data_IF_943829372919
#
_entry.id   IF_943829372919
#
_cell.length_a   1.000
_cell.length_b   1.000
_cell.length_c   1.000
_cell.angle_alpha   90.00
_cell.angle_beta   90.00
_cell.angle_gamma   90.00
#
_symmetry.space_group_name_H-M   'P 1'
#
loop_
_entity.id
_entity.type
_entity.pdbx_description
1 polymer ?
2 non-polymer ?
3 non-polymer ?
4 non-polymer ?
5 water ?
#
# COMPACT_ATOMS: atom_id res chain seq x y z
N UNK A 13 -8.22 12.81 -25.80
CA UNK A 13 -8.76 12.50 -24.45
C UNK A 13 -8.42 11.07 -24.00
N UNK A 14 -8.53 10.85 -22.70
CA UNK A 14 -8.34 9.54 -22.09
C UNK A 14 -9.65 9.14 -21.43
N UNK A 15 -9.82 7.85 -21.08
CA UNK A 15 -11.07 7.37 -20.48
C UNK A 15 -11.55 8.19 -19.27
N UNK A 16 -10.64 8.59 -18.40
CA UNK A 16 -10.97 9.40 -17.23
C UNK A 16 -10.64 10.87 -17.48
N UNK A 17 -11.62 11.74 -17.28
CA UNK A 17 -11.42 13.18 -17.30
C UNK A 17 -11.06 13.62 -15.89
N UNK A 18 -9.76 13.71 -15.59
CA UNK A 18 -9.31 13.98 -14.23
C UNK A 18 -9.75 15.36 -13.75
N UNK A 19 -10.10 15.44 -12.46
CA UNK A 19 -10.51 16.69 -11.85
C UNK A 19 -9.34 17.67 -11.76
N UNK A 20 -9.61 18.92 -12.10
CA UNK A 20 -8.65 20.00 -11.91
C UNK A 20 -9.03 20.79 -10.66
N UNK A 21 -8.04 21.39 -10.00
CA UNK A 21 -8.24 22.16 -8.76
C UNK A 21 -9.30 23.25 -8.91
N UNK A 22 -9.42 23.80 -10.12
CA UNK A 22 -10.35 24.89 -10.39
C UNK A 22 -11.81 24.40 -10.39
N UNK A 23 -12.01 23.14 -10.81
CA UNK A 23 -13.35 22.57 -10.96
C UNK A 23 -13.99 22.09 -9.67
N UNK A 24 -13.18 21.94 -8.62
CA UNK A 24 -13.63 21.30 -7.38
C UNK A 24 -14.79 22.02 -6.69
N UNK A 25 -14.81 23.34 -6.75
CA UNK A 25 -15.86 24.14 -6.11
C UNK A 25 -17.23 23.96 -6.75
N UNK A 26 -17.25 23.60 -8.03
CA UNK A 26 -18.50 23.38 -8.78
C UNK A 26 -19.13 22.00 -8.56
N UNK A 27 -18.41 21.10 -7.90
CA UNK A 27 -18.93 19.76 -7.63
C UNK A 27 -19.55 19.69 -6.24
N UNK A 28 -20.86 19.47 -6.20
CA UNK A 28 -21.59 19.30 -4.94
C UNK A 28 -21.80 17.81 -4.67
N UNK A 29 -20.92 17.24 -3.84
CA UNK A 29 -20.98 15.82 -3.48
C UNK A 29 -22.24 15.45 -2.69
N UNK A 30 -22.79 16.43 -1.97
CA UNK A 30 -23.98 16.21 -1.16
C UNK A 30 -25.21 15.86 -1.99
N UNK A 31 -25.25 16.31 -3.24
CA UNK A 31 -26.34 15.99 -4.16
C UNK A 31 -26.32 14.54 -4.66
N UNK A 33 -25.64 10.41 -5.41
CA UNK A 33 -25.79 9.05 -4.89
C UNK A 33 -24.38 8.45 -4.77
N UNK A 34 -24.29 7.32 -4.08
CA UNK A 34 -23.00 6.64 -3.91
C UNK A 34 -22.36 6.31 -5.26
N UNK A 35 -23.17 5.82 -6.20
CA UNK A 35 -22.73 5.53 -7.56
C UNK A 35 -22.12 6.75 -8.23
N UNK A 36 -22.79 7.90 -8.12
CA UNK A 36 -22.31 9.14 -8.75
C UNK A 36 -21.09 9.70 -8.03
N UNK A 37 -20.99 9.45 -6.72
CA UNK A 37 -19.80 9.84 -5.97
C UNK A 37 -18.57 9.08 -6.43
N UNK A 38 -18.72 7.78 -6.68
CA UNK A 38 -17.59 6.95 -7.13
C UNK A 38 -17.07 7.37 -8.50
N UNK A 39 -17.93 7.97 -9.31
CA UNK A 39 -17.48 8.59 -10.57
C UNK A 39 -16.56 9.78 -10.29
N UNK A 40 -16.83 10.53 -9.23
CA UNK A 40 -15.97 11.65 -8.82
C UNK A 40 -14.66 11.15 -8.20
N UNK A 41 -14.74 10.12 -7.35
CA UNK A 41 -13.51 9.57 -6.73
C UNK A 41 -12.55 9.08 -7.80
N UNK A 42 -13.10 8.40 -8.80
CA UNK A 42 -12.33 7.89 -9.94
C UNK A 42 -11.58 9.02 -10.65
N UNK A 43 -12.19 10.20 -10.71
CA UNK A 43 -11.63 11.35 -11.44
C UNK A 43 -10.65 12.17 -10.60
N UNK A 44 -10.46 11.82 -9.33
CA UNK A 44 -9.40 12.40 -8.54
C UNK A 44 -8.08 11.83 -9.06
N UNK A 45 -7.13 12.70 -9.46
CA UNK A 45 -5.81 12.19 -9.83
C UNK A 45 -5.06 11.74 -8.59
N UNK A 46 -5.08 10.44 -8.32
CA UNK A 46 -4.58 9.90 -7.06
C UNK A 46 -3.10 9.51 -7.11
N UNK A 47 -2.38 9.85 -6.05
CA UNK A 47 -1.01 9.41 -5.84
C UNK A 47 -1.01 8.48 -4.64
N UNK A 48 -0.79 7.18 -4.90
CA UNK A 48 -0.86 6.15 -3.86
C UNK A 48 0.53 5.64 -3.53
N UNK A 49 0.87 5.67 -2.24
CA UNK A 49 2.22 5.35 -1.77
C UNK A 49 2.35 4.01 -1.05
N UNK A 50 1.23 3.44 -0.61
CA UNK A 50 1.24 2.25 0.25
C UNK A 50 0.25 1.22 -0.25
N UNK A 51 0.72 0.35 -1.14
CA UNK A 51 -0.08 -0.76 -1.63
C UNK A 51 0.80 -1.95 -1.93
N UNK A 52 0.47 -3.08 -1.31
CA UNK A 52 1.23 -4.31 -1.45
C UNK A 52 0.83 -5.07 -2.73
N UNK A 53 1.69 -4.99 -3.75
CA UNK A 53 1.44 -5.63 -5.04
C UNK A 53 1.15 -7.12 -4.88
N UNK A 54 1.94 -7.79 -4.05
CA UNK A 54 1.76 -9.23 -3.81
C UNK A 54 0.45 -9.61 -3.13
N UNK A 55 -0.29 -8.62 -2.60
CA UNK A 55 -1.63 -8.83 -2.06
C UNK A 55 -2.64 -7.87 -2.68
N UNK A 56 -2.42 -7.52 -3.94
CA UNK A 56 -3.27 -6.58 -4.67
C UNK A 56 -3.91 -7.28 -5.86
N UNK A 57 -5.17 -7.68 -5.71
CA UNK A 57 -5.89 -8.38 -6.75
C UNK A 57 -7.40 -8.27 -6.55
N UNK A 58 -8.15 -8.64 -7.58
CA UNK A 58 -9.61 -8.69 -7.50
C UNK A 58 -10.06 -10.08 -7.05
N UNK A 59 -11.31 -10.16 -6.58
CA UNK A 59 -11.92 -11.44 -6.22
C UNK A 59 -11.87 -12.43 -7.39
N UNK A 60 -12.26 -11.94 -8.57
CA UNK A 60 -12.28 -12.76 -9.79
C UNK A 60 -10.88 -13.29 -10.11
N UNK A 61 -9.87 -12.43 -10.02
CA UNK A 61 -8.49 -12.86 -10.26
C UNK A 61 -8.05 -13.92 -9.25
N UNK A 62 -8.31 -13.69 -7.97
CA UNK A 62 -7.89 -14.64 -6.93
C UNK A 62 -8.49 -16.02 -7.17
N UNK A 63 -9.80 -16.07 -7.39
CA UNK A 63 -10.49 -17.35 -7.62
C UNK A 63 -9.97 -18.05 -8.89
N UNK A 64 -9.65 -17.29 -9.92
CA UNK A 64 -9.07 -17.87 -11.15
C UNK A 64 -7.76 -18.58 -10.86
N UNK A 65 -6.93 -18.01 -9.99
CA UNK A 65 -5.67 -18.65 -9.57
C UNK A 65 -5.96 -19.94 -8.82
N UNK A 66 -6.94 -19.91 -7.92
CA UNK A 66 -7.31 -21.08 -7.13
C UNK A 66 -7.84 -22.22 -8.03
N UNK A 67 -8.60 -21.88 -9.06
CA UNK A 67 -9.10 -22.86 -10.02
C UNK A 67 -8.00 -23.37 -10.95
N UNK A 68 -7.14 -22.48 -11.40
CA UNK A 68 -6.06 -22.81 -12.33
C UNK A 68 -5.18 -23.95 -11.79
N UNK A 69 -4.85 -23.88 -10.50
CA UNK A 69 -4.00 -24.88 -9.86
C UNK A 69 -4.79 -25.87 -9.00
N UNK A 70 -6.11 -25.92 -9.21
CA UNK A 70 -6.99 -26.89 -8.54
C UNK A 70 -6.72 -26.99 -7.04
N UNK A 71 -6.72 -25.84 -6.37
CA UNK A 71 -6.34 -25.75 -4.96
C UNK A 71 -7.48 -26.03 -4.00
N UNK A 72 -8.70 -25.61 -4.36
CA UNK A 72 -9.86 -25.83 -3.50
C UNK A 72 -11.08 -26.36 -4.28
N UNK A 73 -10.96 -27.59 -4.81
CA UNK A 73 -12.04 -28.19 -5.61
C UNK A 73 -13.35 -28.42 -4.85
N UNK A 74 -13.29 -28.57 -3.53
CA UNK A 74 -14.47 -28.77 -2.70
C UNK A 74 -15.09 -27.47 -2.15
N UNK A 75 -14.60 -26.32 -2.60
CA UNK A 75 -15.14 -25.02 -2.19
C UNK A 75 -15.70 -24.23 -3.38
N UNK A 76 -16.78 -23.48 -3.13
CA UNK A 76 -17.35 -22.57 -4.12
C UNK A 76 -16.56 -21.28 -4.17
N UNK A 77 -16.77 -20.49 -5.23
CA UNK A 77 -16.10 -19.18 -5.38
C UNK A 77 -16.20 -18.36 -4.10
N UNK A 78 -17.40 -18.23 -3.55
CA UNK A 78 -17.62 -17.42 -2.35
C UNK A 78 -16.95 -18.02 -1.10
N UNK A 79 -17.01 -19.34 -0.96
CA UNK A 79 -16.32 -20.04 0.14
C UNK A 79 -14.80 -19.86 0.04
N UNK A 80 -14.28 -19.87 -1.18
CA UNK A 80 -12.86 -19.61 -1.42
C UNK A 80 -12.46 -18.21 -0.90
N UNK A 81 -13.29 -17.21 -1.19
CA UNK A 81 -13.02 -15.84 -0.73
C UNK A 81 -13.04 -15.74 0.79
N UNK A 82 -14.03 -16.37 1.41
CA UNK A 82 -14.15 -16.38 2.88
C UNK A 82 -13.00 -17.13 3.54
N UNK A 83 -12.58 -18.24 2.92
CA UNK A 83 -11.50 -19.08 3.47
C UNK A 83 -10.13 -18.40 3.46
N UNK A 84 -9.81 -17.71 2.37
CA UNK A 84 -8.48 -17.14 2.17
C UNK A 84 -8.33 -15.67 2.55
N UNK A 85 -9.38 -14.87 2.34
CA UNK A 85 -9.25 -13.40 2.39
C UNK A 85 -9.77 -12.77 3.68
N UNK A 86 -9.81 -11.44 3.71
CA UNK A 86 -10.02 -10.68 4.94
C UNK A 86 -11.10 -9.61 4.75
N UNK A 87 -12.02 -9.86 3.82
CA UNK A 87 -13.06 -8.88 3.44
C UNK A 87 -14.03 -8.56 4.60
N UNK A 88 -14.29 -9.54 5.45
CA UNK A 88 -15.13 -9.35 6.63
C UNK A 88 -14.31 -8.88 7.83
N UNK A 89 -13.00 -8.76 7.66
CA UNK A 89 -12.12 -8.30 8.71
C UNK A 89 -11.69 -9.43 9.63
N UNK A 90 -11.02 -9.08 10.71
CA UNK A 90 -10.58 -10.04 11.71
C UNK A 90 -10.21 -9.33 12.99
N UNK A 91 -9.51 -10.05 13.87
CA UNK A 91 -9.25 -9.56 15.23
C UNK A 91 -8.03 -8.64 15.29
N UNK A 92 -7.05 -8.87 14.43
CA UNK A 92 -5.74 -8.26 14.59
C UNK A 92 -4.87 -8.32 13.35
N UNK A 93 -3.74 -7.61 13.43
CA UNK A 93 -2.68 -7.71 12.43
C UNK A 93 -2.10 -9.13 12.40
N UNK A 94 -2.06 -9.79 13.55
CA UNK A 94 -1.60 -11.18 13.64
C UNK A 94 -2.47 -12.13 12.81
N UNK A 95 -3.78 -11.94 12.91
CA UNK A 95 -4.74 -12.75 12.15
C UNK A 95 -4.68 -12.44 10.66
N UNK A 96 -4.45 -11.16 10.33
CA UNK A 96 -4.25 -10.73 8.95
C UNK A 96 -3.05 -11.45 8.30
N UNK A 97 -1.96 -11.58 9.06
CA UNK A 97 -0.73 -12.16 8.52
C UNK A 97 -0.87 -13.66 8.28
N UNK A 98 -1.49 -14.38 9.21
CA UNK A 98 -1.74 -15.82 9.01
C UNK A 98 -2.60 -16.08 7.79
N UNK A 99 -3.50 -15.15 7.50
CA UNK A 99 -4.39 -15.29 6.36
C UNK A 99 -3.65 -14.95 5.06
N UNK A 100 -2.72 -13.99 5.13
CA UNK A 100 -1.83 -13.67 4.02
C UNK A 100 -0.92 -14.85 3.68
N UNK A 101 -0.44 -15.55 4.70
CA UNK A 101 0.34 -16.77 4.52
C UNK A 101 -0.43 -17.83 3.73
N UNK A 102 -1.73 -17.95 3.99
CA UNK A 102 -2.58 -18.86 3.22
C UNK A 102 -2.67 -18.44 1.77
N UNK A 103 -2.84 -17.14 1.55
CA UNK A 103 -2.97 -16.58 0.20
C UNK A 103 -1.77 -16.90 -0.68
N UNK A 104 -0.60 -17.07 -0.08
CA UNK A 104 0.61 -17.44 -0.80
C UNK A 104 0.50 -18.78 -1.57
N UNK A 105 -0.56 -19.55 -1.31
CA UNK A 105 -0.94 -20.69 -2.16
C UNK A 105 -0.95 -20.37 -3.67
N UNK A 106 -1.26 -19.13 -4.04
CA UNK A 106 -1.34 -18.78 -5.47
C UNK A 106 0.01 -18.51 -6.13
N UNK A 107 1.08 -18.37 -5.34
CA UNK A 107 2.40 -18.07 -5.89
C UNK A 107 3.08 -19.34 -6.41
N UNK A 108 2.38 -20.04 -7.30
CA UNK A 108 2.79 -21.37 -7.78
C UNK A 108 3.96 -21.31 -8.76
N UNK A 109 4.03 -20.23 -9.54
CA UNK A 109 5.03 -20.09 -10.59
C UNK A 109 5.20 -18.62 -11.01
N UNK A 110 6.11 -18.37 -11.94
CA UNK A 110 6.45 -17.01 -12.35
C UNK A 110 5.45 -16.41 -13.34
N UNK A 111 4.65 -17.27 -13.98
CA UNK A 111 3.64 -16.81 -14.91
C UNK A 111 2.49 -16.11 -14.18
N UNK A 112 2.04 -16.70 -13.08
CA UNK A 112 0.96 -16.13 -12.28
C UNK A 112 1.38 -14.83 -11.57
N UNK A 113 2.67 -14.73 -11.23
CA UNK A 113 3.19 -13.53 -10.58
C UNK A 113 3.21 -12.35 -11.57
N UNK A 114 3.63 -12.62 -12.81
CA UNK A 114 3.59 -11.62 -13.87
C UNK A 114 2.15 -11.15 -14.13
N UNK A 115 1.24 -12.10 -14.27
CA UNK A 115 -0.19 -11.79 -14.49
C UNK A 115 -0.77 -11.00 -13.33
N UNK A 116 -0.41 -11.38 -12.11
CA UNK A 116 -0.81 -10.64 -10.90
C UNK A 116 -0.38 -9.17 -11.01
N UNK A 117 0.89 -8.96 -11.35
CA UNK A 117 1.44 -7.61 -11.48
C UNK A 117 0.74 -6.81 -12.58
N UNK A 118 0.48 -7.48 -13.71
CA UNK A 118 -0.19 -6.86 -14.85
C UNK A 118 -1.57 -6.34 -14.49
N UNK A 119 -2.38 -7.22 -13.91
CA UNK A 119 -3.74 -6.88 -13.50
C UNK A 119 -3.75 -5.85 -12.37
N UNK A 120 -2.75 -5.88 -11.50
CA UNK A 120 -2.64 -4.91 -10.40
C UNK A 120 -2.44 -3.50 -10.93
N UNK A 121 -1.51 -3.34 -11.86
CA UNK A 121 -1.26 -2.05 -12.50
C UNK A 121 -2.47 -1.57 -13.30
N UNK A 122 -3.09 -2.47 -14.06
CA UNK A 122 -4.20 -2.07 -14.92
C UNK A 122 -5.41 -1.59 -14.13
N UNK A 123 -5.71 -2.26 -13.03
CA UNK A 123 -6.83 -1.85 -12.18
C UNK A 123 -6.60 -0.49 -11.52
N UNK A 124 -5.37 -0.23 -11.08
CA UNK A 124 -5.05 1.09 -10.54
C UNK A 124 -5.26 2.18 -11.60
N UNK A 125 -4.85 1.90 -12.84
CA UNK A 125 -5.11 2.81 -13.97
C UNK A 125 -6.60 3.07 -14.16
N UNK A 126 -7.40 2.01 -14.18
CA UNK A 126 -8.85 2.11 -14.31
C UNK A 126 -9.49 2.91 -13.18
N UNK A 127 -8.92 2.81 -11.98
CA UNK A 127 -9.42 3.50 -10.80
C UNK A 127 -9.04 4.98 -10.74
N UNK A 128 -8.15 5.41 -11.62
CA UNK A 128 -7.70 6.80 -11.66
C UNK A 128 -6.48 7.13 -10.82
N UNK A 129 -5.61 6.14 -10.61
CA UNK A 129 -4.32 6.40 -9.97
C UNK A 129 -3.34 6.82 -11.06
N UNK A 130 -2.65 7.94 -10.83
CA UNK A 130 -1.68 8.48 -11.77
C UNK A 130 -0.23 8.26 -11.31
N UNK A 131 -0.04 8.14 -9.99
CA UNK A 131 1.27 7.84 -9.41
C UNK A 131 1.12 6.67 -8.43
N UNK A 133 3.20 3.92 -6.20
CA UNK A 133 4.33 3.22 -5.60
C UNK A 133 3.81 1.91 -5.05
N UNK A 134 4.09 0.82 -5.77
CA UNK A 134 3.79 -0.53 -5.29
C UNK A 134 4.95 -1.03 -4.43
N UNK A 135 4.66 -1.97 -3.54
CA UNK A 135 5.68 -2.64 -2.75
C UNK A 135 5.39 -4.13 -2.70
N UNK A 136 6.45 -4.94 -2.62
CA UNK A 136 6.29 -6.37 -2.44
C UNK A 136 7.43 -6.97 -1.62
N UNK A 137 7.15 -8.11 -1.01
CA UNK A 137 8.13 -8.83 -0.21
C UNK A 137 8.66 -10.02 -1.00
N UNK A 138 9.93 -9.97 -1.42
CA UNK A 138 10.53 -11.11 -2.11
C UNK A 138 10.38 -12.44 -1.35
N UNK A 139 10.70 -12.44 -0.06
CA UNK A 139 10.65 -13.67 0.74
C UNK A 139 9.22 -14.18 0.91
N UNK A 140 8.27 -13.27 1.05
CA UNK A 140 6.86 -13.64 1.18
C UNK A 140 6.33 -14.35 -0.06
N UNK A 141 6.72 -13.87 -1.23
CA UNK A 141 6.30 -14.50 -2.49
C UNK A 141 7.02 -15.83 -2.72
N UNK A 142 8.27 -15.93 -2.26
CA UNK A 142 9.13 -17.08 -2.56
C UNK A 142 8.88 -18.35 -1.72
N UNK A 143 8.42 -18.21 -0.47
CA UNK A 143 8.52 -19.32 0.50
C UNK A 143 7.62 -20.52 0.22
N UNK A 144 6.41 -20.29 -0.26
CA UNK A 144 5.40 -21.35 -0.35
C UNK A 144 5.83 -22.49 -1.27
N UNK A 145 6.32 -22.12 -2.46
CA UNK A 145 6.80 -23.08 -3.44
C UNK A 145 8.31 -22.99 -3.68
N UNK A 146 9.04 -22.36 -2.75
CA UNK A 146 10.50 -22.28 -2.80
C UNK A 146 10.99 -21.67 -4.13
N UNK A 147 10.43 -20.53 -4.50
CA UNK A 147 10.78 -19.87 -5.76
C UNK A 147 12.08 -19.07 -5.64
N UNK A 148 12.63 -18.67 -6.79
CA UNK A 148 13.85 -17.88 -6.88
C UNK A 148 13.50 -16.40 -6.88
N UNK A 149 13.98 -15.67 -5.88
CA UNK A 149 13.63 -14.24 -5.71
C UNK A 149 14.09 -13.38 -6.90
N UNK A 150 15.17 -13.79 -7.55
CA UNK A 150 15.61 -13.14 -8.78
C UNK A 150 14.57 -13.30 -9.90
N UNK A 151 13.98 -14.48 -10.00
CA UNK A 151 12.98 -14.76 -11.02
C UNK A 151 11.61 -14.16 -10.67
N UNK A 152 11.30 -14.09 -9.38
CA UNK A 152 10.10 -13.39 -8.92
C UNK A 152 10.13 -11.91 -9.32
N UNK A 153 11.26 -11.27 -9.04
CA UNK A 153 11.47 -9.85 -9.36
C UNK A 153 11.39 -9.59 -10.85
N UNK A 154 12.00 -10.48 -11.62
CA UNK A 154 11.95 -10.45 -13.07
C UNK A 154 10.51 -10.47 -13.58
N UNK A 155 9.72 -11.39 -13.04
CA UNK A 155 8.31 -11.53 -13.43
C UNK A 155 7.51 -10.27 -13.11
N UNK A 156 7.73 -9.72 -11.92
CA UNK A 156 7.03 -8.51 -11.47
C UNK A 156 7.41 -7.31 -12.33
N UNK A 157 8.71 -7.09 -12.52
CA UNK A 157 9.20 -5.97 -13.32
C UNK A 157 8.70 -6.04 -14.76
N UNK A 158 8.69 -7.25 -15.31
CA UNK A 158 8.21 -7.48 -16.68
C UNK A 158 6.72 -7.18 -16.80
N UNK A 159 5.91 -7.69 -15.88
CA UNK A 159 4.47 -7.45 -15.88
C UNK A 159 4.09 -5.98 -15.78
N UNK A 160 4.75 -5.25 -14.88
CA UNK A 160 4.54 -3.80 -14.75
C UNK A 160 4.91 -3.07 -16.04
N UNK A 161 6.09 -3.37 -16.58
CA UNK A 161 6.58 -2.71 -17.78
C UNK A 161 5.64 -2.91 -18.98
N UNK A 162 5.20 -4.14 -19.20
CA UNK A 162 4.32 -4.46 -20.32
C UNK A 162 3.00 -3.68 -20.27
N UNK A 163 2.41 -3.55 -19.09
CA UNK A 163 1.14 -2.83 -18.93
C UNK A 163 1.35 -1.31 -19.01
N UNK A 164 2.40 -0.82 -18.37
CA UNK A 164 2.77 0.59 -18.43
C UNK A 164 3.03 1.06 -19.87
N UNK A 165 3.71 0.21 -20.65
CA UNK A 165 3.95 0.50 -22.07
C UNK A 165 2.66 0.45 -22.90
N UNK A 166 1.80 -0.53 -22.65
CA UNK A 166 0.50 -0.61 -23.29
C UNK A 166 -0.33 0.66 -23.02
N UNK A 167 -0.23 1.17 -21.80
CA UNK A 167 -0.99 2.33 -21.36
C UNK A 167 -0.32 3.68 -21.70
N UNK A 168 0.77 3.63 -22.49
CA UNK A 168 1.51 4.84 -22.90
C UNK A 168 1.96 5.69 -21.71
N UNK A 169 2.36 5.03 -20.62
CA UNK A 169 2.86 5.69 -19.42
C UNK A 169 1.86 6.71 -18.81
N UNK A 170 0.57 6.43 -18.96
CA UNK A 170 -0.46 7.29 -18.39
C UNK A 170 -0.64 7.04 -16.89
N UNK A 171 -0.09 5.92 -16.41
CA UNK A 171 0.14 5.70 -14.99
C UNK A 171 1.63 5.47 -14.79
N UNK A 172 2.18 6.10 -13.76
CA UNK A 172 3.59 5.95 -13.43
C UNK A 172 3.71 5.08 -12.19
N UNK A 173 4.48 4.01 -12.33
CA UNK A 173 4.61 2.97 -11.31
C UNK A 173 6.05 2.83 -10.86
N UNK A 174 6.27 2.83 -9.55
CA UNK A 174 7.58 2.54 -8.97
C UNK A 174 7.45 1.40 -7.94
N UNK A 175 8.57 0.80 -7.58
CA UNK A 175 8.59 -0.35 -6.69
C UNK A 175 9.38 -0.09 -5.43
N UNK A 177 10.86 -2.38 -1.93
CA UNK A 177 11.16 -3.72 -1.47
C UNK A 177 10.77 -3.82 0.00
N UNK A 178 10.12 -4.91 0.36
CA UNK A 178 9.71 -5.15 1.75
C UNK A 178 10.51 -6.27 2.38
N UNK A 179 11.24 -5.93 3.45
CA UNK A 179 11.71 -6.93 4.40
C UNK A 179 10.54 -7.11 5.37
N UNK A 180 10.30 -8.33 5.81
CA UNK A 180 9.15 -8.58 6.68
C UNK A 180 9.40 -9.63 7.76
N UNK A 181 8.45 -9.68 8.70
CA UNK A 181 8.49 -10.58 9.84
C UNK A 181 7.15 -11.34 9.94
N UNK A 182 7.21 -12.62 10.29
CA UNK A 182 6.02 -13.40 10.60
C UNK A 182 5.62 -14.47 9.60
N UNK A 183 6.51 -14.79 8.66
CA UNK A 183 6.28 -15.91 7.74
C UNK A 183 7.54 -16.77 7.60
N UNK A 184 7.38 -18.00 7.13
CA UNK A 184 8.51 -18.91 6.98
C UNK A 184 9.50 -18.38 5.94
N UNK A 185 10.79 -18.58 6.22
CA UNK A 185 11.89 -18.09 5.38
C UNK A 185 11.93 -16.57 5.25
N UNK A 186 11.52 -15.86 6.31
CA UNK A 186 11.61 -14.40 6.35
C UNK A 186 13.03 -14.00 6.70
N UNK A 187 13.53 -12.95 6.05
CA UNK A 187 14.92 -12.52 6.23
C UNK A 187 15.10 -11.05 5.83
N UNK A 188 15.24 -10.20 6.84
CA UNK A 188 15.33 -8.76 6.66
C UNK A 188 16.67 -8.38 6.01
N UNK A 189 17.76 -8.94 6.54
CA UNK A 189 19.10 -8.76 6.00
C UNK A 189 19.14 -9.12 4.51
N UNK A 190 18.65 -10.31 4.18
CA UNK A 190 18.63 -10.76 2.79
C UNK A 190 17.76 -9.87 1.90
N UNK A 191 16.64 -9.40 2.44
CA UNK A 191 15.74 -8.49 1.73
C UNK A 191 16.40 -7.16 1.43
N UNK A 192 17.14 -6.65 2.43
CA UNK A 192 17.93 -5.42 2.26
C UNK A 192 18.99 -5.60 1.19
N UNK A 193 19.72 -6.72 1.25
CA UNK A 193 20.74 -7.03 0.24
C UNK A 193 20.14 -7.10 -1.17
N UNK A 194 18.98 -7.73 -1.27
CA UNK A 194 18.29 -7.89 -2.55
C UNK A 194 17.83 -6.54 -3.09
N UNK A 195 17.35 -5.69 -2.19
CA UNK A 195 16.94 -4.34 -2.53
C UNK A 195 18.08 -3.53 -3.14
N UNK A 196 19.25 -3.59 -2.53
CA UNK A 196 20.41 -2.82 -3.00
C UNK A 196 20.99 -3.41 -4.29
N UNK A 197 20.99 -4.73 -4.39
CA UNK A 197 21.38 -5.42 -5.64
C UNK A 197 20.51 -4.95 -6.81
N UNK A 198 19.24 -4.70 -6.54
CA UNK A 198 18.29 -4.24 -7.56
C UNK A 198 17.84 -2.80 -7.30
N UNK A 199 18.79 -1.99 -6.84
CA UNK A 199 18.57 -0.57 -6.55
C UNK A 199 18.00 0.21 -7.74
N UNK A 200 18.34 -0.20 -8.96
CA UNK A 200 17.81 0.44 -10.17
C UNK A 200 16.29 0.30 -10.30
N UNK A 201 15.74 -0.77 -9.74
CA UNK A 201 14.29 -1.04 -9.81
C UNK A 201 13.53 -0.61 -8.55
N UNK A 202 14.23 -0.47 -7.43
CA UNK A 202 13.60 -0.14 -6.15
C UNK A 202 13.87 1.30 -5.75
N UNK A 203 12.80 2.01 -5.39
CA UNK A 203 12.89 3.40 -4.95
C UNK A 203 12.83 3.55 -3.44
N UNK A 204 12.51 2.48 -2.73
CA UNK A 204 12.45 2.53 -1.27
C UNK A 204 12.46 1.17 -0.61
N UNK A 205 12.66 1.18 0.71
CA UNK A 205 12.72 -0.03 1.51
C UNK A 205 11.76 0.07 2.70
N UNK A 206 11.11 -1.06 3.00
CA UNK A 206 10.00 -1.09 3.95
C UNK A 206 10.17 -2.29 4.87
N UNK A 207 9.58 -2.22 6.06
CA UNK A 207 9.36 -3.41 6.88
C UNK A 207 7.88 -3.58 7.19
N UNK A 208 7.36 -4.79 6.94
CA UNK A 208 5.97 -5.13 7.27
C UNK A 208 5.85 -6.50 7.93
N UNK A 209 4.65 -7.07 7.86
CA UNK A 209 4.28 -8.24 8.64
C UNK A 209 3.93 -7.84 10.07
N UNK A 210 4.35 -8.66 11.03
CA UNK A 210 4.24 -8.33 12.44
C UNK A 210 5.00 -7.02 12.70
N UNK A 211 4.38 -6.12 13.47
CA UNK A 211 5.02 -4.85 13.83
C UNK A 211 6.01 -5.07 14.97
N UNK A 212 7.30 -4.88 14.69
CA UNK A 212 8.34 -5.04 15.69
C UNK A 212 9.15 -3.75 15.81
N UNK A 213 9.84 -3.60 16.92
CA UNK A 213 10.74 -2.48 17.13
C UNK A 213 11.97 -2.68 16.27
N UNK A 214 12.11 -1.86 15.23
CA UNK A 214 13.17 -2.03 14.23
C UNK A 214 14.51 -1.42 14.66
N UNK A 215 14.54 -0.88 15.88
CA UNK A 215 15.78 -0.46 16.53
C UNK A 215 16.85 -1.55 16.50
N UNK A 216 16.42 -2.81 16.64
CA UNK A 216 17.33 -3.95 16.66
C UNK A 216 17.99 -4.24 15.31
N UNK A 217 17.44 -3.67 14.23
CA UNK A 217 18.05 -3.82 12.90
C UNK A 217 18.67 -2.52 12.39
N UNK A 218 19.09 -1.66 13.32
CA UNK A 218 19.65 -0.34 13.00
C UNK A 218 20.70 -0.39 11.89
N UNK A 219 21.62 -1.35 12.00
CA UNK A 219 22.72 -1.47 11.05
C UNK A 219 22.22 -1.76 9.63
N UNK A 220 21.25 -2.66 9.50
CA UNK A 220 20.71 -3.02 8.18
C UNK A 220 20.03 -1.81 7.52
N UNK A 221 19.25 -1.07 8.29
CA UNK A 221 18.53 0.11 7.77
C UNK A 221 19.44 1.31 7.50
N UNK A 222 20.43 1.53 8.37
CA UNK A 222 21.47 2.55 8.12
C UNK A 222 22.10 2.28 6.75
N UNK A 223 22.49 1.03 6.53
CA UNK A 223 23.14 0.61 5.29
C UNK A 223 22.28 0.85 4.05
N UNK A 224 21.00 0.50 4.12
CA UNK A 224 20.09 0.73 3.00
C UNK A 224 19.87 2.23 2.78
N UNK A 225 19.54 2.95 3.85
CA UNK A 225 19.30 4.39 3.76
C UNK A 225 20.51 5.16 3.25
N UNK A 226 21.68 4.88 3.83
CA UNK A 226 22.91 5.59 3.48
C UNK A 226 23.39 5.27 2.07
N UNK A 227 22.88 4.17 1.50
CA UNK A 227 23.18 3.80 0.11
C UNK A 227 22.30 4.56 -0.89
N UNK A 228 21.38 5.39 -0.39
CA UNK A 228 20.55 6.23 -1.24
C UNK A 228 19.15 5.67 -1.49
N UNK A 229 18.74 4.68 -0.72
CA UNK A 229 17.40 4.12 -0.80
C UNK A 229 16.61 4.59 0.43
N UNK A 230 15.66 5.52 0.25
CA UNK A 230 14.92 6.03 1.41
C UNK A 230 14.05 4.96 2.07
N UNK A 231 13.70 5.21 3.34
CA UNK A 231 12.95 4.24 4.13
C UNK A 231 11.54 4.74 4.42
N UNK A 232 10.58 3.84 4.26
CA UNK A 232 9.24 4.00 4.78
C UNK A 232 8.81 2.67 5.35
N UNK A 233 8.67 2.58 6.68
CA UNK A 233 8.38 1.32 7.35
C UNK A 233 7.05 1.36 8.09
N UNK A 234 6.44 0.18 8.24
CA UNK A 234 5.20 0.04 9.01
C UNK A 234 5.50 0.27 10.49
N UNK A 235 4.89 1.30 11.06
CA UNK A 235 5.01 1.59 12.49
C UNK A 235 3.77 2.37 12.96
N UNK A 236 3.38 2.14 14.21
CA UNK A 236 2.21 2.83 14.78
C UNK A 236 0.89 2.39 14.19
N UNK A 237 0.81 1.13 13.79
CA UNK A 237 -0.42 0.55 13.26
C UNK A 237 -1.10 -0.29 14.32
N UNK A 238 -0.36 -1.26 14.86
CA UNK A 238 -0.93 -2.26 15.75
C UNK A 238 -1.20 -1.67 17.12
N UNK A 239 -2.49 -1.56 17.47
CA UNK A 239 -2.90 -0.97 18.75
C UNK A 239 -2.73 -1.91 19.95
N UNK A 240 -2.40 -3.18 19.70
CA UNK A 240 -2.18 -4.14 20.79
C UNK A 240 -0.80 -4.01 21.45
N UNK A 241 0.11 -3.26 20.83
CA UNK A 241 1.43 -3.06 21.41
C UNK A 241 1.31 -2.14 22.63
N UNK A 242 2.08 -2.43 23.69
CA UNK A 242 1.93 -1.74 24.99
C UNK A 242 2.49 -0.32 25.07
N UNK A 243 3.16 0.13 24.01
CA UNK A 243 3.74 1.47 23.98
C UNK A 243 3.93 1.92 22.53
N UNK A 244 4.57 3.08 22.34
CA UNK A 244 4.81 3.62 21.00
C UNK A 244 6.28 3.58 20.61
N UNK A 245 7.03 2.60 21.15
CA UNK A 245 8.47 2.48 20.90
C UNK A 245 8.82 2.28 19.44
N UNK A 246 7.94 1.59 18.70
CA UNK A 246 8.18 1.32 17.28
C UNK A 246 8.21 2.61 16.46
N UNK A 247 7.40 3.58 16.87
CA UNK A 247 7.35 4.88 16.20
C UNK A 247 8.59 5.72 16.52
N UNK A 248 8.99 5.75 17.79
CA UNK A 248 10.22 6.46 18.18
C UNK A 248 11.44 5.90 17.45
N UNK A 249 11.51 4.58 17.34
CA UNK A 249 12.62 3.93 16.63
C UNK A 249 12.56 4.22 15.13
N UNK A 250 11.38 4.09 14.53
CA UNK A 250 11.21 4.44 13.12
C UNK A 250 11.71 5.85 12.81
N UNK A 251 11.32 6.81 13.64
CA UNK A 251 11.65 8.22 13.42
C UNK A 251 13.10 8.55 13.77
N UNK A 252 13.50 8.22 15.00
CA UNK A 252 14.79 8.65 15.55
C UNK A 252 15.97 7.74 15.20
N UNK A 253 15.73 6.44 15.02
CA UNK A 253 16.81 5.49 14.73
C UNK A 253 16.89 5.16 13.24
N UNK A 254 15.75 4.86 12.63
CA UNK A 254 15.72 4.52 11.20
C UNK A 254 15.74 5.73 10.28
N UNK A 255 15.40 6.91 10.82
CA UNK A 255 15.41 8.16 10.04
C UNK A 255 14.51 8.04 8.79
N UNK A 256 13.31 7.49 8.97
CA UNK A 256 12.40 7.29 7.84
C UNK A 256 11.90 8.63 7.30
N UNK A 257 11.64 8.68 6.00
CA UNK A 257 11.03 9.84 5.38
C UNK A 257 9.52 9.74 5.42
N UNK A 258 9.01 8.50 5.52
CA UNK A 258 7.58 8.23 5.57
C UNK A 258 7.30 7.07 6.52
N UNK A 259 6.08 6.99 7.04
CA UNK A 259 5.68 5.89 7.92
C UNK A 259 4.44 5.19 7.37
N UNK A 260 4.52 3.88 7.25
CA UNK A 260 3.35 3.06 6.90
C UNK A 260 2.38 3.06 8.07
N UNK A 261 1.16 3.52 7.79
CA UNK A 261 0.11 3.73 8.79
C UNK A 261 0.40 4.92 9.72
N UNK A 262 1.20 4.70 10.76
CA UNK A 262 1.55 5.75 11.72
C UNK A 262 0.38 6.40 12.44
N UNK A 263 -0.76 5.72 12.48
CA UNK A 263 -1.98 6.30 13.04
C UNK A 263 -1.93 6.50 14.56
N UNK A 264 -1.08 5.73 15.23
CA UNK A 264 -0.92 5.86 16.68
C UNK A 264 -0.09 7.09 17.10
N UNK A 265 0.48 7.79 16.12
CA UNK A 265 1.10 9.09 16.34
C UNK A 265 0.12 10.07 17.01
N UNK A 266 -1.17 9.92 16.71
CA UNK A 266 -2.23 10.75 17.28
C UNK A 266 -2.32 10.66 18.81
N UNK A 267 -1.81 9.57 19.38
CA UNK A 267 -1.83 9.38 20.83
C UNK A 267 -0.74 10.15 21.58
N UNK A 268 0.15 10.82 20.85
CA UNK A 268 1.26 11.54 21.46
C UNK A 268 1.51 12.89 20.78
N UNK A 269 1.40 13.97 21.53
CA UNK A 269 1.72 15.30 21.00
C UNK A 269 3.19 15.40 20.63
N UNK A 270 4.07 14.74 21.38
CA UNK A 270 5.49 14.72 21.08
C UNK A 270 5.75 14.14 19.69
N UNK A 271 5.13 13.00 19.40
CA UNK A 271 5.27 12.35 18.09
C UNK A 271 4.65 13.20 16.98
N UNK A 272 3.50 13.81 17.27
CA UNK A 272 2.85 14.71 16.33
C UNK A 272 3.78 15.86 15.96
N UNK A 273 4.43 16.44 16.96
CA UNK A 273 5.38 17.55 16.76
C UNK A 273 6.62 17.09 15.99
N UNK A 275 6.94 14.48 13.94
CA UNK A 275 6.56 14.12 12.57
C UNK A 275 6.40 15.37 11.70
N UNK A 276 5.76 16.39 12.26
CA UNK A 276 5.57 17.64 11.53
C UNK A 276 6.89 18.34 11.25
N UNK A 277 7.75 18.43 12.26
CA UNK A 277 9.01 19.18 12.13
C UNK A 277 10.01 18.46 11.20
N UNK A 278 9.92 17.13 11.14
CA UNK A 278 10.79 16.33 10.28
C UNK A 278 10.22 16.14 8.86
N UNK A 279 9.02 16.68 8.63
CA UNK A 279 8.35 16.58 7.33
C UNK A 279 8.09 15.13 6.93
N UNK A 280 7.78 14.30 7.92
CA UNK A 280 7.43 12.91 7.70
C UNK A 280 5.94 12.82 7.34
N UNK A 281 5.61 12.02 6.32
CA UNK A 281 4.22 11.79 5.93
C UNK A 281 3.77 10.41 6.38
N UNK A 282 2.54 10.34 6.88
CA UNK A 282 1.92 9.09 7.32
C UNK A 282 1.07 8.52 6.20
N UNK A 283 1.39 7.30 5.79
CA UNK A 283 0.67 6.61 4.73
C UNK A 283 -0.53 5.92 5.35
N UNK A 284 -1.65 6.63 5.44
CA UNK A 284 -2.83 6.11 6.11
C UNK A 284 -3.62 5.16 5.22
N UNK A 285 -4.05 4.05 5.83
CA UNK A 285 -4.83 3.02 5.14
C UNK A 285 -6.13 2.83 5.92
N UNK A 286 -7.15 3.65 5.61
CA UNK A 286 -8.39 3.70 6.42
C UNK A 286 -9.12 2.36 6.58
N UNK A 287 -9.50 1.73 5.48
CA UNK A 287 -10.25 0.47 5.53
C UNK A 287 -9.44 -0.62 6.25
N UNK A 288 -8.16 -0.71 5.91
CA UNK A 288 -7.24 -1.65 6.56
C UNK A 288 -7.27 -1.53 8.08
N UNK A 289 -7.19 -0.30 8.57
CA UNK A 289 -7.19 -0.05 10.02
C UNK A 289 -8.47 -0.54 10.68
N UNK A 290 -9.60 -0.26 10.06
CA UNK A 290 -10.90 -0.68 10.59
C UNK A 290 -11.03 -2.20 10.58
N UNK A 291 -10.64 -2.83 9.47
CA UNK A 291 -10.81 -4.27 9.32
C UNK A 291 -9.88 -5.09 10.23
N UNK A 292 -8.71 -4.54 10.53
CA UNK A 292 -7.76 -5.18 11.46
C UNK A 292 -7.98 -4.78 12.92
N UNK A 293 -9.01 -3.95 13.16
CA UNK A 293 -9.35 -3.43 14.49
C UNK A 293 -8.25 -2.57 15.11
N UNK A 294 -7.54 -1.83 14.27
CA UNK A 294 -6.56 -0.85 14.72
C UNK A 294 -7.18 0.54 14.85
N UNK A 295 -8.37 0.69 14.26
CA UNK A 295 -9.27 1.81 14.57
C UNK A 295 -10.60 1.19 15.01
N UNK A 296 -11.24 1.78 16.01
CA UNK A 296 -12.49 1.24 16.57
C UNK A 296 -13.62 1.32 15.54
N UNK A 297 -13.62 2.40 14.77
CA UNK A 297 -14.55 2.59 13.66
C UNK A 297 -13.98 3.64 12.73
N UNK A 299 -15.69 6.29 11.89
CA UNK A 299 -16.11 7.51 12.60
C UNK A 299 -15.04 8.04 13.56
N UNK A 300 -14.24 7.14 14.12
CA UNK A 300 -13.22 7.50 15.08
C UNK A 300 -11.80 7.17 14.59
N UNK A 301 -11.62 7.14 13.28
CA UNK A 301 -10.30 6.91 12.70
C UNK A 301 -9.40 8.12 12.95
N UNK A 302 -8.15 7.89 13.43
CA UNK A 302 -7.23 8.98 13.79
C UNK A 302 -6.83 9.96 12.68
N UNK A 303 -7.06 9.61 11.41
CA UNK A 303 -6.71 10.46 10.27
C UNK A 303 -7.29 11.88 10.38
N UNK A 304 -8.52 11.98 10.91
CA UNK A 304 -9.18 13.27 11.07
C UNK A 304 -8.40 14.17 12.05
N UNK A 305 -8.04 13.64 13.21
CA UNK A 305 -7.31 14.44 14.19
C UNK A 305 -5.88 14.75 13.69
N UNK A 306 -5.23 13.76 13.07
CA UNK A 306 -3.90 13.95 12.48
C UNK A 306 -3.91 15.04 11.41
N UNK A 307 -4.88 14.98 10.51
CA UNK A 307 -5.03 15.99 9.46
C UNK A 307 -5.22 17.39 10.06
N UNK A 308 -6.12 17.50 11.02
CA UNK A 308 -6.40 18.78 11.69
C UNK A 308 -5.23 19.30 12.52
N UNK A 309 -4.40 18.38 13.02
CA UNK A 309 -3.21 18.76 13.80
C UNK A 309 -2.07 19.29 12.92
N UNK A 310 -2.22 19.16 11.59
CA UNK A 310 -1.24 19.70 10.65
C UNK A 310 -0.20 18.69 10.22
N UNK A 311 -0.45 17.41 10.48
CA UNK A 311 0.43 16.33 10.04
C UNK A 311 0.12 15.99 8.59
N UNK A 312 1.16 15.74 7.81
CA UNK A 312 0.97 15.32 6.42
C UNK A 312 0.54 13.86 6.36
N UNK A 313 -0.57 13.62 5.66
CA UNK A 313 -1.15 12.29 5.54
C UNK A 313 -1.57 12.07 4.07
N UNK A 314 -1.55 10.81 3.63
CA UNK A 314 -2.10 10.45 2.32
C UNK A 314 -3.00 9.22 2.44
N UNK A 315 -3.84 9.02 1.43
CA UNK A 315 -4.81 7.92 1.42
C UNK A 315 -4.25 6.76 0.62
N UNK A 316 -4.37 5.55 1.17
CA UNK A 316 -3.83 4.34 0.55
C UNK A 316 -4.76 3.15 0.75
N UNK A 317 -4.69 2.19 -0.17
CA UNK A 317 -5.59 1.02 -0.13
C UNK A 317 -5.02 -0.11 0.71
N UNK A 318 -3.69 -0.20 0.78
CA UNK A 318 -2.97 -1.23 1.53
C UNK A 318 -2.98 -2.59 0.82
N UNK A 319 -4.12 -3.29 0.83
CA UNK A 319 -4.22 -4.65 0.27
C UNK A 319 -5.59 -4.90 -0.36
N UNK A 320 -5.81 -4.39 -1.59
CA UNK A 320 -7.05 -4.63 -2.32
C UNK A 320 -7.45 -6.12 -2.39
N UNK A 321 -6.47 -7.00 -2.47
CA UNK A 321 -6.72 -8.44 -2.50
C UNK A 321 -7.31 -8.98 -1.21
N UNK A 323 -8.78 -7.29 1.26
CA UNK A 323 -10.00 -6.62 1.69
C UNK A 323 -11.09 -6.59 0.61
N UNK A 324 -10.76 -7.05 -0.60
CA UNK A 324 -11.68 -7.00 -1.74
C UNK A 324 -12.25 -5.60 -1.92
N UNK A 325 -11.35 -4.61 -1.81
CA UNK A 325 -11.67 -3.22 -1.98
C UNK A 325 -10.71 -2.62 -3.01
N UNK A 326 -10.91 -1.34 -3.33
CA UNK A 326 -9.94 -0.57 -4.12
C UNK A 326 -9.78 0.83 -3.53
N UNK A 327 -8.82 1.59 -4.06
CA UNK A 327 -8.45 2.89 -3.50
C UNK A 327 -9.63 3.86 -3.37
N UNK A 328 -10.56 3.84 -4.33
CA UNK A 328 -11.72 4.72 -4.27
C UNK A 328 -12.68 4.44 -3.11
N UNK A 329 -12.71 3.18 -2.64
CA UNK A 329 -13.45 2.84 -1.41
C UNK A 329 -12.92 3.59 -0.18
N UNK A 330 -11.59 3.68 -0.06
CA UNK A 330 -10.97 4.42 1.04
C UNK A 330 -11.38 5.89 1.00
N UNK A 331 -11.43 6.46 -0.21
CA UNK A 331 -11.91 7.84 -0.42
C UNK A 331 -13.38 7.98 -0.01
N UNK A 332 -14.21 7.02 -0.41
CA UNK A 332 -15.61 6.99 -0.02
C UNK A 332 -15.77 7.00 1.50
N UNK A 333 -15.02 6.13 2.17
CA UNK A 333 -15.12 6.02 3.63
C UNK A 333 -14.74 7.31 4.36
N UNK A 334 -13.71 8.00 3.86
CA UNK A 334 -13.25 9.25 4.48
C UNK A 334 -14.26 10.39 4.27
N UNK A 335 -14.88 10.42 3.09
CA UNK A 335 -15.93 11.39 2.81
C UNK A 335 -17.15 11.16 3.70
N UNK A 336 -17.70 9.96 3.65
CA UNK A 336 -18.96 9.64 4.31
C UNK A 336 -18.86 9.71 5.83
N UNK A 337 -17.83 9.10 6.40
CA UNK A 337 -17.71 8.98 7.85
C UNK A 337 -17.00 10.14 8.54
N UNK A 338 -16.09 10.81 7.84
CA UNK A 338 -15.22 11.81 8.46
C UNK A 338 -15.21 13.19 7.79
N UNK A 339 -16.14 13.45 6.87
CA UNK A 339 -16.32 14.78 6.26
C UNK A 339 -15.10 15.35 5.52
N UNK A 340 -14.27 14.48 4.94
CA UNK A 340 -13.15 14.95 4.13
C UNK A 340 -13.68 15.49 2.79
N UNK A 341 -13.11 16.59 2.31
CA UNK A 341 -13.57 17.24 1.08
C UNK A 341 -12.69 16.93 -0.12
N UNK A 342 -13.14 17.33 -1.31
CA UNK A 342 -12.33 17.22 -2.53
C UNK A 342 -11.04 18.03 -2.42
N UNK A 343 -11.12 19.18 -1.75
CA UNK A 343 -9.95 20.02 -1.52
C UNK A 343 -8.93 19.33 -0.61
N UNK A 344 -9.43 18.64 0.41
CA UNK A 344 -8.57 17.85 1.29
C UNK A 344 -7.85 16.77 0.48
N UNK A 345 -8.61 16.04 -0.33
CA UNK A 345 -8.06 14.93 -1.13
C UNK A 345 -7.02 15.40 -2.13
N UNK A 347 -5.15 18.14 -1.81
CA UNK A 347 -4.02 18.51 -0.96
C UNK A 347 -3.19 17.29 -0.57
N UNK A 349 -3.05 14.31 -1.97
CA UNK A 349 -2.42 13.71 -3.14
C UNK A 349 -1.19 14.50 -3.59
N UNK A 350 -1.24 15.82 -3.40
CA UNK A 350 -0.08 16.66 -3.70
C UNK A 350 1.05 16.42 -2.69
N UNK A 351 0.71 16.26 -1.41
CA UNK A 351 1.70 15.84 -0.42
C UNK A 351 2.34 14.51 -0.81
N UNK A 352 1.50 13.52 -1.11
CA UNK A 352 1.96 12.22 -1.57
C UNK A 352 2.94 12.36 -2.74
N UNK A 353 2.62 13.21 -3.70
CA UNK A 353 3.50 13.48 -4.84
C UNK A 353 4.84 14.04 -4.36
N UNK A 354 4.78 15.08 -3.53
CA UNK A 354 5.99 15.71 -2.97
C UNK A 354 6.87 14.70 -2.23
N UNK A 355 6.23 13.80 -1.47
CA UNK A 355 6.94 12.83 -0.63
C UNK A 355 7.21 11.48 -1.29
N UNK A 356 6.77 11.32 -2.54
CA UNK A 356 7.04 10.09 -3.30
C UNK A 356 8.53 9.90 -3.52
N UNK A 357 8.95 8.64 -3.58
CA UNK A 357 10.35 8.28 -3.81
C UNK A 357 10.73 8.19 -5.30
N UNK A 359 11.70 9.41 -9.19
CA UNK A 359 12.60 10.38 -9.81
C UNK A 359 11.87 11.72 -9.97
N UNK A 360 12.55 12.80 -9.58
CA UNK A 360 11.92 14.12 -9.50
C UNK A 360 11.44 14.68 -10.84
N UNK A 361 12.10 14.34 -11.94
CA UNK A 361 11.64 14.82 -13.26
C UNK A 361 10.34 14.15 -13.69
N UNK A 362 10.12 12.91 -13.26
CA UNK A 362 8.83 12.24 -13.48
C UNK A 362 7.76 12.91 -12.63
N UNK A 363 8.10 13.18 -11.36
CA UNK A 363 7.17 13.84 -10.45
C UNK A 363 6.78 15.25 -10.90
N UNK A 364 7.75 16.00 -11.44
CA UNK A 364 7.47 17.34 -11.97
C UNK A 364 6.50 17.27 -13.14
N UNK A 365 6.66 16.24 -13.96
CA UNK A 365 5.77 15.97 -15.09
C UNK A 365 4.33 15.74 -14.64
N UNK A 366 4.17 14.92 -13.60
CA UNK A 366 2.85 14.56 -13.07
C UNK A 366 2.19 15.78 -12.41
N UNK A 367 2.99 16.57 -11.70
CA UNK A 367 2.52 17.80 -11.07
C UNK A 367 1.97 18.81 -12.09
N UNK A 368 2.71 19.03 -13.18
CA UNK A 368 2.26 19.96 -14.23
C UNK A 368 1.00 19.46 -14.93
N UNK A 369 0.86 18.15 -15.05
CA UNK A 369 -0.27 17.55 -15.75
C UNK A 369 -1.56 17.55 -14.94
N UNK A 370 -1.46 17.42 -13.61
CA UNK A 370 -2.64 17.22 -12.75
C UNK A 370 -2.81 18.21 -11.60
N UNK A 371 -1.72 18.82 -11.14
CA UNK A 371 -1.76 19.69 -9.97
C UNK A 371 -1.33 21.12 -10.28
#
# INVERSE_FOLDING_TARGET
>A
XAHHHHHHXNILQEPIDFLKKEELKNIDLSQXSKKERYKIWKRIPKCELHCHLDLCFSADFFVSCIRKYNLQPNLSDEEVLDYYLFAKGGKSLGEFVEKAIKVADIFHDYEVIEDLAKHAVFNKYKEGVVLXEFRYSPTFVAFKYNLDIELIHQAIVKGIKEVVELLDHKIHVALXCIGDTGHEAANIKASADFCLKHKADFVGFDHGGHEVDLKEYKEIFDYVRESGVPLSVHAGEDVTLPNLNTLYSAIQVLKVERIGHGIRVAESQELIDXVKEKNILLEVCPISNVLLKNAKSXDTHPIRQLYDAGVKVSVNSDDPGXFLTNINDDYEELYTHLNFTLEDFXKXNEWALEKSFXDSNIKDKIKNLYF
#
